data_IF_919391294932
#
_entry.id   IF_919391294932
#
_cell.length_a   1.000
_cell.length_b   1.000
_cell.length_c   1.000
_cell.angle_alpha   90.00
_cell.angle_beta   90.00
_cell.angle_gamma   90.00
#
_symmetry.space_group_name_H-M   'P 1'
#
loop_
_entity.id
_entity.type
_entity.pdbx_description
1 polymer ?
#
# COMPACT_ATOMS: atom_id res chain seq x y z
N UNK A 1 -56.96 30.87 27.33
CA UNK A 1 -57.31 31.95 26.41
C UNK A 1 -57.01 33.63 26.92
N UNK A 2 -55.97 34.46 26.05
CA UNK A 2 -56.30 35.78 26.03
C UNK A 2 -55.00 36.32 26.95
N UNK A 3 -54.45 36.34 26.93
CA UNK A 3 -53.46 37.46 26.03
C UNK A 3 -53.65 39.00 26.89
N UNK A 4 -52.71 39.86 26.44
CA UNK A 4 -52.93 41.24 26.53
C UNK A 4 -52.94 41.90 28.16
N UNK A 5 -52.38 42.97 28.77
CA UNK A 5 -51.65 44.01 28.01
C UNK A 5 -51.02 44.68 29.19
N UNK A 6 -50.12 45.56 28.13
CA UNK A 6 -49.40 47.38 28.95
C UNK A 6 -50.00 47.62 30.13
N UNK A 7 -49.14 48.87 30.77
CA UNK A 7 -48.03 49.62 30.31
C UNK A 7 -47.94 50.27 31.24
N UNK A 8 -46.19 51.27 31.37
CA UNK A 8 -46.04 52.14 31.92
C UNK A 8 -45.19 52.12 33.78
N UNK A 9 -45.15 53.11 33.75
CA UNK A 9 -44.55 54.28 33.21
C UNK A 9 -42.97 54.55 33.56
N UNK A 10 -41.81 54.96 33.12
CA UNK A 10 -40.66 55.54 33.00
C UNK A 10 -40.54 56.71 33.88
N UNK A 11 -39.08 56.39 34.96
CA UNK A 11 -38.33 57.43 35.02
C UNK A 11 -36.80 57.01 35.36
N UNK A 12 -35.89 58.04 34.86
CA UNK A 12 -34.79 58.91 35.08
C UNK A 12 -34.02 57.71 35.56
N UNK A 13 -32.73 57.50 35.26
CA UNK A 13 -31.75 58.34 34.82
C UNK A 13 -30.44 57.44 36.24
N UNK A 14 -29.34 56.40 35.08
CA UNK A 14 -28.04 56.95 35.39
C UNK A 14 -27.10 56.29 34.75
N UNK A 15 -27.13 56.11 34.06
CA UNK A 15 -25.78 56.10 33.02
C UNK A 15 -24.63 55.01 34.02
N UNK A 16 -24.32 54.34 33.70
CA UNK A 16 -23.41 53.10 33.94
C UNK A 16 -22.61 52.98 32.95
N UNK A 17 -21.65 53.24 32.77
CA UNK A 17 -21.24 52.79 31.41
C UNK A 17 -20.38 51.55 31.46
N UNK A 18 -20.69 50.13 31.76
CA UNK A 18 -20.21 48.96 31.71
C UNK A 18 -19.05 48.78 30.65
N UNK A 19 -18.27 49.08 30.65
CA UNK A 19 -16.81 48.74 29.80
C UNK A 19 -17.15 46.89 29.37
N UNK A 20 -16.83 47.06 28.06
CA UNK A 20 -17.00 46.26 27.39
C UNK A 20 -15.71 45.48 27.55
N UNK A 21 -14.93 44.62 28.14
CA UNK A 21 -14.36 43.91 28.31
C UNK A 21 -14.24 42.61 27.38
N UNK A 22 -13.50 42.95 26.26
CA UNK A 22 -13.53 41.94 25.40
C UNK A 22 -12.49 41.04 25.57
N UNK A 23 -12.30 40.17 26.18
CA UNK A 23 -10.89 38.93 26.61
C UNK A 23 -11.09 38.03 25.29
N UNK A 24 -9.76 38.92 24.46
CA UNK A 24 -9.33 38.03 22.97
C UNK A 24 -8.91 36.72 24.16
N UNK A 25 -9.56 36.03 24.52
CA UNK A 25 -9.46 34.01 24.76
C UNK A 25 -8.86 34.17 23.27
N UNK A 26 -7.26 33.69 22.82
CA UNK A 26 -6.67 33.28 21.72
C UNK A 26 -7.18 31.53 21.77
N UNK A 27 -7.80 31.22 20.95
CA UNK A 27 -7.68 30.09 20.24
C UNK A 27 -6.40 30.01 19.42
N UNK A 28 -5.04 29.74 20.55
CA UNK A 28 -4.49 29.12 20.14
C UNK A 28 -4.61 27.59 19.68
N UNK A 29 -5.34 27.27 18.88
CA UNK A 29 -5.57 25.72 18.37
C UNK A 29 -3.86 25.72 17.67
N UNK A 30 -3.02 25.03 18.24
CA UNK A 30 -2.14 24.42 18.18
C UNK A 30 -2.33 23.61 16.71
N UNK A 31 -1.55 24.19 16.08
CA UNK A 31 -1.43 23.71 14.09
C UNK A 31 -0.62 22.57 15.02
N UNK A 32 -0.67 21.13 15.87
CA UNK A 32 0.03 20.31 15.67
C UNK A 32 -0.18 19.13 15.21
N UNK A 33 1.34 19.75 14.03
CA UNK A 33 1.61 18.81 13.14
C UNK A 33 1.38 17.54 13.57
N UNK A 34 0.04 16.90 13.60
CA UNK A 34 0.16 14.94 13.72
C UNK A 34 1.23 14.92 12.68
N UNK A 35 2.27 14.56 13.42
CA UNK A 35 2.89 13.81 12.61
C UNK A 35 2.60 12.60 11.76
N UNK A 36 2.93 12.78 10.46
CA UNK A 36 2.62 11.81 9.42
C UNK A 36 3.43 10.16 9.41
N UNK A 37 2.51 9.63 9.33
CA UNK A 37 2.90 8.11 9.48
C UNK A 37 3.67 7.74 10.84
N UNK A 38 2.76 7.40 11.94
CA UNK A 38 3.34 5.82 12.86
C UNK A 38 3.03 4.53 11.42
N UNK A 39 3.91 4.34 11.05
CA UNK A 39 4.41 3.00 10.35
C UNK A 39 3.73 1.97 11.68
N UNK A 40 2.52 0.99 10.85
CA UNK A 40 1.86 0.13 11.56
C UNK A 40 2.96 -0.56 12.14
N UNK A 41 3.11 -1.08 13.22
CA UNK A 41 3.90 -2.56 13.38
C UNK A 41 3.25 -3.35 13.11
N UNK A 42 4.36 -4.47 12.98
CA UNK A 42 3.82 -6.13 12.63
C UNK A 42 2.53 -6.61 13.29
N UNK A 43 3.01 -6.10 14.55
CA UNK A 43 1.73 -6.75 15.37
C UNK A 43 0.02 -5.76 15.30
N UNK A 44 0.49 -4.77 14.93
CA UNK A 44 -0.67 -4.18 15.05
C UNK A 44 -1.31 -4.19 13.51
N UNK A 45 -0.93 -4.75 12.56
CA UNK A 45 -1.04 -5.24 11.45
C UNK A 45 -1.79 -6.78 11.28
N UNK A 46 -1.26 -7.20 11.60
CA UNK A 46 -1.57 -9.03 11.75
C UNK A 46 -2.59 -9.18 13.01
N UNK A 47 -2.96 -8.14 14.00
CA UNK A 47 -4.09 -8.53 14.84
C UNK A 47 -5.01 -7.73 14.13
N UNK A 48 -5.49 -6.90 13.28
CA UNK A 48 -6.14 -6.39 12.23
C UNK A 48 -6.57 -7.05 11.50
N UNK A 49 -5.97 -7.24 10.39
CA UNK A 49 -5.80 -8.75 9.39
C UNK A 49 -6.89 -10.24 9.91
N UNK A 50 -6.35 -10.86 11.47
CA UNK A 50 -6.68 -11.57 12.17
C UNK A 50 -8.18 -11.31 12.30
N UNK A 51 -8.71 -10.37 12.82
CA UNK A 51 -10.15 -9.82 13.18
C UNK A 51 -10.90 -9.53 11.62
N UNK A 52 -10.35 -9.22 10.06
CA UNK A 52 -11.08 -9.18 9.73
C UNK A 52 -11.57 -10.71 9.16
N UNK A 53 -10.37 -11.32 9.03
CA UNK A 53 -10.29 -12.55 8.48
C UNK A 53 -10.91 -13.43 8.81
N UNK A 54 -11.84 -13.87 10.21
CA UNK A 54 -12.73 -13.64 11.63
C UNK A 54 -14.03 -13.67 11.07
N UNK A 55 -14.13 -11.95 10.34
CA UNK A 55 -15.48 -11.58 10.33
C UNK A 55 -15.35 -11.49 8.91
N UNK A 56 -15.20 -12.09 7.85
CA UNK A 56 -14.74 -12.72 6.38
C UNK A 56 -15.30 -14.80 6.45
N UNK A 57 -15.19 -15.47 7.67
CA UNK A 57 -15.19 -16.38 7.44
C UNK A 57 -13.97 -17.18 6.74
N UNK A 58 -12.77 -16.65 6.97
CA UNK A 58 -11.41 -17.43 6.76
C UNK A 58 -11.04 -18.87 7.11
N UNK A 59 -11.02 -19.79 6.51
CA UNK A 59 -10.57 -20.90 7.16
C UNK A 59 -9.73 -21.40 8.55
N UNK A 60 -10.33 -22.40 9.21
CA UNK A 60 -9.22 -22.38 10.04
C UNK A 60 -7.73 -22.92 9.92
N UNK A 61 -7.36 -22.91 8.88
CA UNK A 61 -6.27 -23.26 8.71
C UNK A 61 -5.40 -21.71 7.93
N UNK A 62 -6.41 -20.49 7.00
CA UNK A 62 -6.10 -19.51 7.51
C UNK A 62 -5.49 -18.85 8.25
N UNK A 63 -6.56 -19.18 9.76
CA UNK A 63 -6.08 -18.53 10.51
C UNK A 63 -5.45 -19.26 11.42
N UNK A 64 -4.83 -20.38 11.80
CA UNK A 64 -3.87 -21.23 12.14
C UNK A 64 -2.25 -20.15 10.99
N UNK A 65 -2.54 -20.49 10.20
CA UNK A 65 -1.15 -19.29 9.28
C UNK A 65 -1.07 -18.30 9.33
N UNK A 66 -1.78 -17.37 10.11
CA UNK A 66 -1.76 -16.05 10.29
C UNK A 66 -1.64 -15.72 12.29
N UNK A 67 -2.18 -16.52 12.72
CA UNK A 67 -1.37 -17.17 14.69
C UNK A 67 -0.08 -17.23 14.20
N UNK A 68 0.59 -18.53 13.33
CA UNK A 68 1.99 -18.79 13.57
C UNK A 68 2.34 -17.54 12.37
N UNK A 69 1.91 -17.05 12.08
CA UNK A 69 2.91 -15.09 11.51
C UNK A 69 2.94 -14.51 12.81
N UNK A 70 1.87 -14.32 13.34
CA UNK A 70 1.69 -13.51 14.56
C UNK A 70 2.88 -13.65 16.01
N UNK A 71 2.99 -15.24 15.97
CA UNK A 71 4.03 -15.37 17.21
C UNK A 71 5.23 -15.51 16.49
N UNK A 72 5.65 -15.83 14.64
CA UNK A 72 6.84 -15.38 14.43
C UNK A 72 7.34 -13.94 14.42
N UNK A 73 6.69 -13.08 14.69
CA UNK A 73 6.71 -11.58 14.13
C UNK A 73 6.61 -11.06 12.32
N UNK A 74 6.48 -12.20 11.70
CA UNK A 74 6.59 -12.03 10.07
C UNK A 74 5.42 -13.14 9.81
N UNK A 75 5.28 -12.97 8.24
CA UNK A 75 4.84 -13.70 7.06
C UNK A 75 5.81 -14.54 6.32
N UNK A 76 6.27 -15.01 6.84
CA UNK A 76 7.47 -15.88 5.99
C UNK A 76 7.09 -16.59 4.76
N UNK A 77 7.82 -15.98 3.80
CA UNK A 77 7.19 -16.74 2.61
C UNK A 77 7.26 -18.39 2.72
N UNK A 78 7.53 -19.38 3.52
CA UNK A 78 7.16 -20.54 3.76
C UNK A 78 5.47 -20.69 4.01
N UNK A 79 4.41 -19.74 5.34
CA UNK A 79 3.40 -19.37 5.00
C UNK A 79 2.71 -19.15 4.26
N UNK A 80 3.44 -17.90 3.55
CA UNK A 80 2.48 -17.74 2.52
C UNK A 80 2.50 -19.08 1.09
N UNK A 81 3.78 -19.14 0.77
CA UNK A 81 3.48 -20.42 0.04
C UNK A 81 2.37 -21.24 0.46
N UNK A 82 2.49 -21.61 1.91
CA UNK A 82 1.48 -22.95 2.06
C UNK A 82 -0.10 -22.24 1.95
N UNK A 83 -0.79 -20.86 2.30
CA UNK A 83 -1.64 -20.23 1.97
C UNK A 83 -2.12 -20.36 0.65
N UNK A 84 -1.37 -20.09 -0.27
CA UNK A 84 -1.86 -20.33 -1.87
C UNK A 84 -2.08 -21.74 -2.27
N UNK A 85 -0.70 -22.45 -1.43
CA UNK A 85 -1.05 -24.22 -1.54
C UNK A 85 -2.37 -24.25 -1.49
N UNK A 86 -3.39 -24.00 -0.34
CA UNK A 86 -4.48 -24.24 0.57
C UNK A 86 -5.01 -23.97 -0.96
N UNK A 87 -5.12 -22.16 -1.56
CA UNK A 87 -5.93 -21.98 -2.55
C UNK A 87 -6.22 -22.93 -4.09
N UNK A 88 -4.95 -23.44 -3.94
CA UNK A 88 -4.71 -24.12 -5.22
C UNK A 88 -5.67 -25.14 -5.00
N UNK A 89 -5.77 -26.11 -3.90
CA UNK A 89 -6.37 -27.26 -3.17
C UNK A 89 -8.26 -26.47 -3.75
N UNK A 90 -8.41 -26.12 -2.94
CA UNK A 90 -9.63 -25.25 -3.24
C UNK A 90 -9.91 -24.93 -4.36
N UNK A 91 -9.69 -24.09 -5.03
CA UNK A 91 -10.04 -23.32 -6.49
C UNK A 91 -9.93 -25.28 -7.81
N UNK A 92 -8.99 -26.22 -7.61
CA UNK A 92 -8.77 -27.16 -8.01
C UNK A 92 -9.81 -28.17 -7.80
N UNK A 93 -10.67 -28.18 -6.46
CA UNK A 93 -12.03 -28.56 -5.86
C UNK A 93 -13.27 -28.22 -6.68
N UNK A 94 -12.88 -26.54 -6.86
CA UNK A 94 -14.16 -26.25 -7.64
C UNK A 94 -13.79 -26.21 -8.99
N UNK A 95 -13.10 -27.29 -9.98
CA UNK A 95 -12.83 -27.41 -11.15
C UNK A 95 -12.12 -26.55 -12.25
N UNK A 96 -11.62 -25.38 -11.10
CA UNK A 96 -10.81 -23.91 -11.63
C UNK A 96 -9.40 -24.74 -12.03
N UNK A 97 -8.51 -23.98 -12.77
CA UNK A 97 -7.06 -24.35 -12.97
C UNK A 97 -6.46 -23.83 -12.19
N UNK A 98 -5.28 -24.26 -11.75
CA UNK A 98 -4.25 -23.60 -11.25
C UNK A 98 -2.73 -23.61 -11.71
N UNK A 99 -1.73 -22.64 -11.80
CA UNK A 99 -0.66 -22.90 -12.18
C UNK A 99 0.48 -22.03 -11.39
N UNK A 100 1.51 -22.56 -10.80
CA UNK A 100 2.88 -21.77 -10.15
C UNK A 100 3.36 -21.07 -11.56
N UNK A 101 3.33 -19.68 -11.18
CA UNK A 101 4.26 -18.61 -11.99
C UNK A 101 5.85 -19.12 -11.48
N UNK A 102 6.68 -17.96 -12.50
CA UNK A 102 8.30 -17.71 -11.73
C UNK A 102 8.17 -16.86 -10.60
N UNK A 103 9.06 -16.95 -9.21
CA UNK A 103 9.07 -15.90 -8.02
C UNK A 103 9.80 -15.04 -8.15
N UNK A 104 9.30 -13.41 -8.09
CA UNK A 104 10.11 -12.53 -8.40
C UNK A 104 10.21 -11.19 -7.42
N UNK A 105 11.14 -9.98 -7.65
CA UNK A 105 10.84 -9.49 -6.47
C UNK A 105 12.17 -9.91 -5.22
N UNK A 106 11.88 -9.49 -4.30
CA UNK A 106 12.83 -9.44 -3.04
C UNK A 106 13.34 -11.04 -2.91
N UNK A 107 14.69 -11.90 -2.78
CA UNK A 107 14.96 -13.06 -2.46
C UNK A 107 14.53 -13.10 -1.05
N UNK A 108 14.13 -12.23 0.32
CA UNK A 108 13.89 -12.69 1.40
C UNK A 108 12.35 -12.47 1.54
N UNK A 109 11.89 -12.18 0.42
CA UNK A 109 10.46 -12.01 0.79
C UNK A 109 9.69 -11.97 -0.93
N UNK A 110 9.96 -13.25 -1.97
CA UNK A 110 9.88 -12.85 -3.12
C UNK A 110 8.05 -12.83 -3.17
N UNK A 111 7.54 -12.17 -4.29
CA UNK A 111 6.58 -12.42 -5.02
C UNK A 111 5.91 -13.73 -5.11
N UNK A 112 4.81 -14.30 -5.10
CA UNK A 112 4.54 -15.66 -5.23
C UNK A 112 3.80 -15.46 -6.25
N UNK A 113 4.08 -15.65 -7.81
CA UNK A 113 3.33 -15.59 -8.59
C UNK A 113 2.54 -16.96 -9.46
N UNK A 114 1.47 -17.08 -9.38
CA UNK A 114 -0.30 -17.97 -9.78
C UNK A 114 -0.74 -17.26 -10.71
N UNK A 115 -1.13 -18.56 -11.52
CA UNK A 115 -2.29 -17.92 -12.38
C UNK A 115 -3.46 -18.85 -12.40
N UNK A 116 -4.93 -18.60 -12.27
CA UNK A 116 -6.19 -19.30 -11.93
C UNK A 116 -6.50 -19.33 -13.36
N UNK A 117 -6.81 -20.31 -13.70
CA UNK A 117 -7.56 -20.45 -14.96
C UNK A 117 -9.28 -20.79 -14.90
N UNK A 118 -10.13 -19.77 -15.41
CA UNK A 118 -11.84 -19.91 -15.15
C UNK A 118 -11.98 -20.68 -16.56
N UNK A 119 -12.92 -21.78 -17.09
CA UNK A 119 -13.09 -22.07 -17.86
C UNK A 119 -14.21 -21.73 -18.25
N UNK A 120 -14.52 -20.70 -19.34
CA UNK A 120 -16.25 -20.20 -20.34
C UNK A 120 -17.37 -20.43 -19.66
N UNK A 121 -18.01 -19.74 -19.02
CA UNK A 121 -19.59 -19.81 -18.55
C UNK A 121 -19.55 -20.19 -16.62
N UNK A 122 -18.21 -20.57 -15.81
CA UNK A 122 -18.11 -20.45 -14.27
C UNK A 122 -17.92 -19.07 -14.02
N UNK A 123 -18.71 -18.97 -12.98
CA UNK A 123 -18.66 -18.05 -11.87
C UNK A 123 -17.57 -17.52 -11.49
N UNK A 124 -17.01 -16.16 -12.02
CA UNK A 124 -15.84 -15.78 -10.68
C UNK A 124 -16.06 -15.86 -9.22
N UNK A 125 -17.31 -15.83 -8.57
CA UNK A 125 -17.36 -15.90 -7.55
C UNK A 125 -16.70 -17.36 -6.59
N UNK A 126 -16.72 -18.20 -7.44
CA UNK A 126 -16.02 -19.36 -6.63
C UNK A 126 -14.60 -19.48 -6.33
N UNK A 127 -13.72 -18.13 -7.38
CA UNK A 127 -12.00 -17.82 -7.03
C UNK A 127 -12.72 -16.94 -5.63
N UNK A 128 -13.26 -15.94 -5.91
CA UNK A 128 -13.62 -15.28 -4.73
C UNK A 128 -13.32 -15.86 -3.52
N UNK A 129 -14.43 -16.87 -3.07
CA UNK A 129 -14.80 -17.74 -2.00
C UNK A 129 -13.59 -18.22 -1.86
N UNK A 130 -12.97 -19.14 -2.69
CA UNK A 130 -11.73 -19.68 -2.20
C UNK A 130 -10.42 -19.42 -1.93
N UNK A 131 -10.31 -17.71 -2.23
CA UNK A 131 -9.32 -16.77 -1.91
C UNK A 131 -9.62 -15.97 -0.37
N UNK A 132 -11.07 -15.93 -0.15
CA UNK A 132 -11.54 -15.72 0.73
C UNK A 132 -11.52 -16.81 2.30
N UNK A 133 -11.57 -17.81 2.19
CA UNK A 133 -11.38 -19.08 2.85
C UNK A 133 -9.79 -19.25 2.93
N UNK A 134 -8.89 -19.12 2.03
CA UNK A 134 -7.48 -19.97 2.24
C UNK A 134 -6.23 -19.12 2.03
N UNK A 135 -6.40 -17.53 1.23
CA UNK A 135 -5.22 -17.18 0.98
C UNK A 135 -5.19 -15.52 1.20
N UNK A 136 -6.64 -14.84 1.36
CA UNK A 136 -6.55 -13.63 1.42
C UNK A 136 -5.69 -12.53 2.12
N UNK A 137 -6.23 -13.23 3.37
CA UNK A 137 -5.67 -12.49 5.06
C UNK A 137 -4.00 -12.52 5.04
N UNK A 138 -3.50 -13.70 4.73
CA UNK A 138 -1.92 -14.13 4.31
C UNK A 138 -1.32 -13.47 3.68
N UNK A 139 -1.84 -12.98 2.52
CA UNK A 139 -1.50 -12.45 1.21
C UNK A 139 -1.60 -11.03 1.41
N UNK A 140 -2.40 -10.40 2.00
CA UNK A 140 -2.43 -9.06 3.01
C UNK A 140 -1.28 -9.17 3.77
N UNK A 141 -1.46 -9.64 5.01
CA UNK A 141 -0.43 -9.32 5.65
C UNK A 141 1.09 -9.42 5.32
N UNK A 142 1.28 -10.64 4.00
CA UNK A 142 3.03 -10.77 3.41
C UNK A 142 3.02 -9.42 2.75
N UNK A 143 2.45 -8.58 2.28
CA UNK A 143 2.26 -7.97 1.30
C UNK A 143 2.60 -6.32 1.76
N UNK A 144 2.15 -6.53 3.07
CA UNK A 144 1.83 -4.84 3.72
C UNK A 144 2.64 -5.33 4.68
N UNK A 145 3.31 -6.26 5.20
CA UNK A 145 4.31 -6.34 6.51
C UNK A 145 5.15 -5.14 6.30
N UNK A 146 5.97 -4.51 7.35
CA UNK A 146 6.77 -3.64 6.97
C UNK A 146 8.41 -4.23 7.32
N UNK A 147 8.54 -5.45 6.84
CA UNK A 147 9.86 -6.20 6.53
C UNK A 147 9.52 -6.08 4.84
N UNK A 148 8.34 -6.45 4.02
CA UNK A 148 8.53 -5.76 2.70
C UNK A 148 9.13 -4.81 2.42
N UNK A 149 9.07 -3.65 2.64
CA UNK A 149 9.51 -2.24 2.52
C UNK A 149 10.92 -2.13 2.75
N UNK A 150 11.51 -3.00 3.37
CA UNK A 150 12.54 -3.01 3.45
C UNK A 150 13.51 -3.98 2.61
N UNK A 151 12.79 -5.35 2.39
CA UNK A 151 13.14 -6.11 1.05
C UNK A 151 13.09 -5.73 0.14
N UNK A 152 12.24 -4.45 -0.55
CA UNK A 152 12.04 -4.22 -1.86
C UNK A 152 13.54 -3.09 -1.72
N UNK A 153 13.94 -1.94 -0.94
CA UNK A 153 14.59 -1.32 -1.05
C UNK A 153 15.86 -2.10 -0.89
N UNK A 154 15.92 -3.07 -0.49
CA UNK A 154 17.27 -4.00 -0.50
C UNK A 154 17.67 -4.14 -2.04
N UNK A 155 16.36 -4.82 -2.57
CA UNK A 155 16.26 -5.38 -3.76
C UNK A 155 16.69 -4.42 -5.22
N UNK A 156 16.54 -3.07 -4.89
CA UNK A 156 16.91 -1.57 -5.80
C UNK A 156 18.09 -1.79 -5.55
N UNK A 157 18.84 -1.06 -3.68
CA UNK A 157 19.87 -0.40 -3.61
C UNK A 157 20.76 -1.93 -4.60
N UNK A 158 21.13 -3.20 -4.36
CA UNK A 158 21.54 -4.26 -4.61
C UNK A 158 22.10 -4.27 -6.54
N UNK A 159 21.04 -3.74 -6.82
CA UNK A 159 20.75 -3.59 -7.97
C UNK A 159 21.60 -2.01 -8.53
N UNK A 160 21.31 -1.12 -8.09
CA UNK A 160 21.52 -0.17 -8.61
C UNK A 160 22.92 0.53 -9.52
N UNK A 161 24.08 -0.37 -9.48
CA UNK A 161 24.99 -0.08 -10.01
C UNK A 161 24.35 -0.78 -11.84
N UNK A 162 23.93 -1.68 -12.03
CA UNK A 162 23.96 -2.75 -13.16
C UNK A 162 22.46 -1.82 -13.31
N UNK A 163 21.70 -0.99 -12.61
CA UNK A 163 20.60 -0.23 -13.12
C UNK A 163 21.29 1.30 -13.46
N UNK A 164 22.16 1.80 -13.22
CA UNK A 164 22.79 2.96 -13.31
C UNK A 164 23.46 3.08 -14.63
N UNK A 165 23.92 1.31 -14.86
CA UNK A 165 24.93 1.18 -16.13
C UNK A 165 24.30 1.25 -17.24
N UNK A 166 22.85 0.36 -17.13
CA UNK A 166 21.70 0.76 -18.16
C UNK A 166 21.27 1.94 -18.37
N UNK A 167 21.27 2.67 -17.77
CA UNK A 167 20.56 4.24 -17.88
C UNK A 167 21.51 5.49 -18.93
N UNK A 168 22.67 5.18 -18.29
CA UNK A 168 23.88 5.51 -18.96
C UNK A 168 24.75 4.72 -20.45
N UNK A 169 23.93 3.59 -20.70
CA UNK A 169 23.96 2.56 -21.94
C UNK A 169 22.66 3.24 -22.69
N UNK A 170 21.60 3.72 -22.24
CA UNK A 170 20.42 4.39 -22.65
C UNK A 170 20.75 5.53 -22.98
N UNK A 171 21.31 6.58 -22.75
CA UNK A 171 21.90 7.96 -22.94
C UNK A 171 20.99 8.45 -21.58
N UNK A 172 20.42 8.35 -20.74
CA UNK A 172 20.38 8.88 -19.57
C UNK A 172 21.26 9.27 -18.92
N UNK A 173 22.00 10.51 -18.59
CA UNK A 173 22.51 12.05 -17.86
C UNK A 173 22.17 11.36 -16.35
N UNK A 174 22.78 10.24 -15.66
CA UNK A 174 22.84 10.09 -14.29
C UNK A 174 23.95 10.19 -13.76
N UNK A 175 24.54 10.18 -12.25
CA UNK A 175 25.34 10.19 -11.75
C UNK A 175 25.89 8.39 -11.36
N UNK A 176 26.99 8.40 -11.08
CA UNK A 176 27.57 7.08 -11.12
C UNK A 176 27.13 6.18 -9.48
N UNK A 177 27.50 7.41 -8.70
CA UNK A 177 26.50 7.04 -7.25
C UNK A 177 25.55 7.70 -7.19
N UNK A 178 23.98 7.70 -8.03
CA UNK A 178 22.80 7.98 -7.73
C UNK A 178 22.15 7.38 -6.42
N UNK A 179 21.48 8.12 -5.62
CA UNK A 179 21.00 7.06 -4.60
C UNK A 179 19.32 7.03 -5.40
N UNK A 180 18.58 5.64 -4.98
CA UNK A 180 17.52 5.37 -5.50
C UNK A 180 16.57 6.47 -5.67
N UNK A 181 16.37 7.44 -4.87
CA UNK A 181 15.46 8.45 -5.14
C UNK A 181 16.07 9.17 -6.63
N UNK A 182 16.75 9.19 -7.03
CA UNK A 182 17.37 9.83 -8.45
C UNK A 182 17.55 8.71 -9.33
N UNK A 183 17.70 7.59 -9.31
CA UNK A 183 17.58 6.65 -10.38
C UNK A 183 15.94 6.00 -10.55
N UNK A 184 14.71 6.32 -9.42
CA UNK A 184 13.69 5.86 -9.52
C UNK A 184 13.28 6.86 -11.07
N UNK A 185 12.73 7.90 -11.11
CA UNK A 185 12.80 8.83 -11.78
C UNK A 185 13.15 8.88 -13.48
N UNK A 186 14.65 8.63 -13.18
CA UNK A 186 15.47 8.41 -14.34
C UNK A 186 14.81 7.08 -15.19
N UNK A 187 14.60 5.81 -14.13
CA UNK A 187 14.17 4.09 -14.61
C UNK A 187 12.70 4.72 -15.43
N UNK A 188 11.80 5.35 -14.78
CA UNK A 188 10.71 5.71 -15.24
C UNK A 188 10.68 6.93 -16.81
N UNK A 189 11.39 7.32 -16.78
CA UNK A 189 11.74 8.34 -18.13
C UNK A 189 12.17 7.38 -19.24
N UNK A 190 13.40 6.18 -18.77
CA UNK A 190 14.36 5.89 -19.44
C UNK A 190 13.05 4.73 -20.30
N UNK A 191 11.93 4.07 -19.81
CA UNK A 191 11.10 3.08 -19.96
C UNK A 191 10.18 4.13 -20.64
N UNK A 192 9.06 4.95 -20.27
CA UNK A 192 8.33 5.42 -20.75
C UNK A 192 8.37 7.47 -22.10
N UNK A 193 9.81 7.36 -21.83
CA UNK A 193 9.71 8.76 -22.18
C UNK A 193 9.05 9.81 -21.54
N UNK A 194 8.77 9.53 -20.55
CA UNK A 194 7.82 10.39 -19.58
C UNK A 194 8.69 11.02 -18.63
N UNK A 195 8.55 12.09 -17.70
CA UNK A 195 9.88 12.65 -16.55
C UNK A 195 8.14 12.52 -15.96
N UNK A 196 8.14 12.01 -14.59
CA UNK A 196 7.18 12.40 -13.71
C UNK A 196 6.26 13.17 -13.64
N UNK A 197 5.54 14.09 -13.69
CA UNK A 197 4.96 15.34 -13.45
C UNK A 197 4.90 16.17 -14.46
N UNK A 198 5.34 15.65 -15.69
CA UNK A 198 5.62 16.51 -16.93
C UNK A 198 4.53 16.02 -17.68
N UNK A 199 4.05 16.99 -18.84
CA UNK A 199 2.93 16.50 -19.80
C UNK A 199 4.06 16.39 -20.74
N UNK A 200 5.26 16.76 -21.73
CA UNK A 200 5.72 17.17 -22.72
C UNK A 200 5.77 15.79 -23.21
N UNK A 201 5.78 15.39 -24.59
CA UNK A 201 5.58 14.36 -25.12
C UNK A 201 7.17 13.95 -25.30
N UNK A 202 7.36 12.37 -25.32
CA UNK A 202 9.22 11.88 -25.09
C UNK A 202 9.64 12.28 -26.93
N UNK A 203 11.02 12.74 -26.85
CA UNK A 203 11.64 13.54 -27.51
C UNK A 203 11.66 12.47 -28.81
N UNK A 204 11.23 13.15 -30.00
CA UNK A 204 11.31 12.78 -31.38
C UNK A 204 12.28 11.44 -31.28
N UNK A 205 12.30 10.10 -31.78
CA UNK A 205 13.20 9.08 -32.31
C UNK A 205 13.41 8.78 -30.71
N UNK A 206 12.52 8.74 -29.43
CA UNK A 206 13.32 8.21 -28.27
C UNK A 206 12.88 6.46 -28.40
N UNK A 207 13.51 6.00 -27.38
CA UNK A 207 13.80 4.32 -27.45
C UNK A 207 13.33 4.20 -26.58
N UNK A 208 12.17 3.64 -26.44
CA UNK A 208 12.31 2.88 -24.84
C UNK A 208 13.25 1.73 -23.93
N UNK A 209 13.98 1.88 -23.13
CA UNK A 209 14.52 1.03 -22.21
C UNK A 209 14.30 0.80 -21.20
N UNK A 210 14.31 -0.53 -21.07
CA UNK A 210 13.68 -1.02 -19.96
C UNK A 210 14.60 -1.72 -19.32
N UNK A 211 15.05 -0.79 -18.08
CA UNK A 211 16.72 -1.02 -17.41
C UNK A 211 16.33 -2.15 -16.07
N UNK A 212 14.77 -1.79 -15.50
CA UNK A 212 14.70 -2.64 -14.74
C UNK A 212 14.79 -3.96 -15.17
N UNK A 213 13.85 -4.71 -16.13
CA UNK A 213 13.87 -6.01 -16.44
C UNK A 213 15.59 -6.46 -16.84
N UNK A 214 15.77 -5.56 -17.33
CA UNK A 214 17.91 -5.87 -17.83
C UNK A 214 18.17 -6.52 -16.46
N UNK A 215 18.03 -6.40 -14.99
CA UNK A 215 18.55 -6.61 -13.65
C UNK A 215 17.55 -7.69 -13.06
N UNK A 216 16.28 -8.62 -13.66
CA UNK A 216 15.19 -9.09 -13.07
C UNK A 216 14.29 -8.60 -12.38
N UNK A 217 14.27 -7.30 -12.37
CA UNK A 217 13.20 -6.25 -11.59
C UNK A 217 11.86 -5.93 -12.85
N UNK A 218 11.38 -5.24 -12.12
CA UNK A 218 9.64 -4.96 -12.88
C UNK A 218 9.53 -3.46 -12.56
N UNK A 219 9.23 -2.41 -13.87
CA UNK A 219 9.21 -1.16 -13.26
C UNK A 219 8.58 -0.97 -12.30
N UNK A 220 7.15 -1.41 -11.72
CA UNK A 220 6.61 -1.72 -10.30
C UNK A 220 7.28 -1.62 -9.17
N UNK A 221 9.08 -2.27 -9.25
CA UNK A 221 9.67 -2.38 -7.81
C UNK A 221 10.36 -0.72 -7.94
N UNK A 222 10.09 -0.28 -8.94
CA UNK A 222 10.60 1.54 -8.86
C UNK A 222 9.59 2.74 -8.92
N UNK A 223 7.83 1.73 -8.48
CA UNK A 223 6.78 2.81 -8.42
C UNK A 223 6.85 3.10 -6.70
N UNK A 224 6.55 4.26 -6.44
CA UNK A 224 5.90 4.79 -5.01
C UNK A 224 5.36 3.97 -4.18
#
# INVERSE_FOLDING_TARGET
MRNLSTQGVSRLGRLVLVSLAFSLAGCATSSGDAPLTNAVGFDSLITGVMEEARAAGASEEQMRLLQEAADRGIVSPEVMRQAITNLADCVTSVGLGFEWGEETGPRSLPFMNYGISVPSGTSEELMDNCETLESRYVAAAYQLQPAMDTARRDLISDNLPDVIACLQSAGVEIDANATVDEVRPAVAYAATGYTPGSTDPPPIGFTPTDCAAAVGMTMTDFSY
#
